data_IF_509796793232
#
_entry.id   IF_509796793232
#
_cell.length_a   1.000
_cell.length_b   1.000
_cell.length_c   1.000
_cell.angle_alpha   90.00
_cell.angle_beta   90.00
_cell.angle_gamma   90.00
#
_symmetry.space_group_name_H-M   'P 1'
#
loop_
_entity.id
_entity.type
_entity.pdbx_description
1 polymer ?
#
# COMPACT_ATOMS: atom_id res chain seq x y z
N UNK A 1 11.76 13.32 14.90
CA UNK A 1 10.54 12.68 14.82
C UNK A 1 11.22 10.96 14.70
N UNK A 2 11.23 10.23 15.05
CA UNK A 2 10.84 8.83 14.66
C UNK A 2 10.29 8.69 13.99
N UNK A 3 10.15 8.24 12.80
CA UNK A 3 8.90 7.86 11.79
C UNK A 3 8.73 6.37 11.76
N UNK A 4 8.23 5.76 12.66
CA UNK A 4 7.20 4.67 12.55
C UNK A 4 6.43 4.17 11.24
N UNK A 5 7.65 3.41 10.61
CA UNK A 5 6.41 3.57 9.63
C UNK A 5 5.95 1.44 9.62
N UNK A 6 5.01 1.35 9.72
CA UNK A 6 4.54 -0.19 9.95
C UNK A 6 4.40 -0.51 8.06
N UNK A 7 5.76 -1.24 7.44
CA UNK A 7 5.02 -2.41 6.30
C UNK A 7 4.69 -3.32 6.56
N UNK A 8 3.63 -4.48 6.03
CA UNK A 8 3.16 -5.63 6.13
C UNK A 8 2.85 -6.07 4.77
N UNK A 9 3.84 -6.68 4.63
CA UNK A 9 4.25 -8.30 3.17
C UNK A 9 3.62 -9.46 3.49
N UNK A 10 2.60 -9.78 2.74
CA UNK A 10 2.25 -11.30 3.10
C UNK A 10 3.04 -12.24 2.00
N UNK A 11 3.31 -13.35 2.51
CA UNK A 11 4.05 -14.17 1.78
C UNK A 11 2.91 -15.17 1.33
N UNK A 12 3.09 -15.11 -0.27
CA UNK A 12 1.63 -15.96 -1.11
C UNK A 12 2.74 -16.28 -2.24
N UNK A 13 2.30 -17.49 -3.01
CA UNK A 13 2.53 -17.86 -4.12
C UNK A 13 2.03 -16.49 -5.01
N UNK A 14 2.58 -16.47 -6.13
CA UNK A 14 2.24 -15.26 -6.70
C UNK A 14 1.06 -16.40 -7.87
N UNK A 15 0.07 -15.71 -8.22
CA UNK A 15 -1.11 -16.19 -8.82
C UNK A 15 -0.26 -16.81 -10.56
N UNK A 16 0.34 -18.04 -10.27
CA UNK A 16 1.53 -18.11 -11.58
C UNK A 16 0.77 -18.12 -13.03
N UNK A 17 1.68 -17.45 -13.84
CA UNK A 17 0.85 -17.11 -15.33
C UNK A 17 -0.82 -17.48 -15.77
N UNK A 18 -1.28 -17.07 -14.87
CA UNK A 18 -2.87 -17.33 -15.18
C UNK A 18 -3.90 -16.06 -14.90
N UNK A 19 -2.72 -15.04 -14.23
CA UNK A 19 -3.77 -13.44 -14.12
C UNK A 19 -3.96 -13.75 -15.58
N UNK A 20 -5.66 -13.65 -15.46
CA UNK A 20 -6.38 -13.32 -17.23
C UNK A 20 -6.54 -12.21 -17.38
N UNK A 21 -6.35 -11.21 -16.19
CA UNK A 21 -6.58 -9.32 -16.54
C UNK A 21 -5.90 -9.18 -15.20
N UNK A 22 -5.24 -7.21 -16.00
CA UNK A 22 -4.71 -6.52 -14.74
C UNK A 22 -5.24 -5.98 -13.78
N UNK A 23 -6.71 -6.79 -13.13
CA UNK A 23 -7.61 -6.32 -11.96
C UNK A 23 -6.98 -7.34 -10.90
N UNK A 24 -7.08 -9.03 -11.63
CA UNK A 24 -6.10 -9.69 -10.89
C UNK A 24 -4.81 -9.57 -10.28
N UNK A 25 -4.00 -8.66 -10.79
CA UNK A 25 -2.60 -8.70 -10.61
C UNK A 25 -2.76 -7.69 -9.55
N UNK A 26 -3.44 -6.75 -9.96
CA UNK A 26 -4.04 -5.75 -8.64
C UNK A 26 -4.33 -6.55 -7.34
N UNK A 27 -5.00 -7.45 -7.60
CA UNK A 27 -5.81 -7.58 -6.23
C UNK A 27 -5.03 -8.41 -5.32
N UNK A 28 -3.90 -9.04 -6.41
CA UNK A 28 -2.97 -10.29 -5.66
C UNK A 28 -1.67 -9.05 -5.08
N UNK A 29 -1.27 -8.05 -5.53
CA UNK A 29 -0.25 -6.85 -5.47
C UNK A 29 -0.79 -6.50 -3.85
N UNK A 30 -2.31 -6.35 -3.94
CA UNK A 30 -2.42 -5.48 -3.16
C UNK A 30 -2.71 -6.30 -1.59
N UNK A 31 -3.46 -7.44 -1.89
CA UNK A 31 -3.21 -8.81 -0.73
C UNK A 31 -1.72 -9.09 -0.64
N UNK A 32 -1.04 -8.70 -1.47
CA UNK A 32 0.60 -9.01 -0.80
C UNK A 32 1.49 -7.35 -0.07
N UNK A 33 0.59 -6.85 -0.01
CA UNK A 33 0.93 -5.35 0.39
C UNK A 33 0.33 -5.41 1.74
N UNK A 34 -1.04 -5.92 1.95
CA UNK A 34 -1.76 -5.81 3.04
C UNK A 34 -2.56 -4.78 2.68
N UNK A 35 -2.36 -4.22 1.79
CA UNK A 35 -3.73 -3.50 1.33
C UNK A 35 -5.70 -3.37 1.78
N UNK A 36 -5.65 -5.06 1.54
CA UNK A 36 -6.80 -4.98 1.27
C UNK A 36 -6.90 -6.46 2.05
N UNK A 37 -7.81 -6.82 2.79
CA UNK A 37 -8.13 -8.50 3.30
C UNK A 37 -8.69 -8.74 2.06
N UNK A 38 -8.28 -10.54 1.81
CA UNK A 38 -8.69 -10.57 0.68
C UNK A 38 -10.27 -11.60 0.83
N UNK A 39 -11.22 -11.37 1.66
CA UNK A 39 -11.89 -12.38 2.33
C UNK A 39 -13.33 -11.98 2.49
N UNK A 40 -13.37 -10.35 2.12
CA UNK A 40 -14.91 -9.95 2.45
C UNK A 40 -15.28 -8.86 1.83
N UNK A 41 -16.63 -8.86 1.48
CA UNK A 41 -17.41 -7.57 0.30
C UNK A 41 -17.45 -6.46 0.87
N UNK A 42 -16.93 -6.10 1.60
CA UNK A 42 -16.46 -4.57 2.55
C UNK A 42 -14.95 -4.35 1.31
N UNK A 43 -14.27 -4.76 0.60
CA UNK A 43 -12.69 -4.93 0.37
C UNK A 43 -12.75 -4.29 -1.00
N UNK A 44 -14.31 -4.92 -1.88
CA UNK A 44 -14.42 -4.30 -3.00
C UNK A 44 -14.56 -2.13 -2.95
N UNK A 45 -14.85 -1.92 -1.91
CA UNK A 45 -14.79 -0.41 -1.48
C UNK A 45 -13.26 0.03 -1.73
N UNK A 46 -12.83 -0.30 -0.59
CA UNK A 46 -11.28 0.69 -0.84
C UNK A 46 -10.37 -0.18 -2.15
N UNK A 47 -10.44 -1.56 -2.73
CA UNK A 47 -10.07 -1.42 -4.21
C UNK A 47 -10.69 -0.60 -5.36
N UNK A 48 -11.86 0.07 -5.20
CA UNK A 48 -12.05 1.12 -6.03
C UNK A 48 -11.95 2.04 -5.82
N UNK A 49 -11.47 2.80 -4.23
CA UNK A 49 -10.88 3.93 -4.34
C UNK A 49 -9.53 3.90 -4.90
N UNK A 50 -9.44 2.77 -4.84
CA UNK A 50 -7.38 2.15 -4.85
C UNK A 50 -7.22 2.60 -6.20
N UNK A 51 -8.02 1.90 -7.37
CA UNK A 51 -8.25 2.27 -8.76
C UNK A 51 -8.54 3.70 -9.24
N UNK A 52 -9.02 4.20 -8.53
CA UNK A 52 -9.60 5.94 -8.82
C UNK A 52 -8.22 6.41 -8.79
N UNK A 53 -7.81 6.19 -7.73
CA UNK A 53 -6.34 6.83 -7.42
C UNK A 53 -5.34 6.80 -8.26
N UNK A 54 -4.97 5.21 -8.96
CA UNK A 54 -4.54 4.83 -10.09
C UNK A 54 -4.83 5.86 -11.09
N UNK A 55 -6.00 6.03 -11.62
CA UNK A 55 -6.72 6.48 -12.59
C UNK A 55 -6.03 7.93 -12.44
N UNK A 56 -6.64 8.58 -11.42
CA UNK A 56 -6.15 9.91 -11.43
C UNK A 56 -4.87 10.29 -11.03
N UNK A 57 -3.91 9.52 -10.50
CA UNK A 57 -2.38 9.91 -10.83
C UNK A 57 -1.88 10.01 -12.46
N UNK A 58 -2.26 8.50 -13.00
CA UNK A 58 -2.21 8.82 -14.60
C UNK A 58 -2.06 10.15 -15.38
N UNK A 59 -3.46 10.80 -14.92
CA UNK A 59 -4.13 12.11 -15.12
C UNK A 59 -3.49 13.21 -14.81
N UNK A 60 -2.53 13.05 -13.55
CA UNK A 60 -1.85 13.67 -12.96
C UNK A 60 -2.42 14.45 -11.68
N UNK A 61 -4.01 14.13 -11.43
CA UNK A 61 -4.90 14.85 -10.60
C UNK A 61 -4.76 14.88 -9.16
N UNK A 62 -4.95 15.50 -8.53
CA UNK A 62 -5.34 15.15 -6.91
C UNK A 62 -7.03 15.45 -6.93
N UNK A 63 -7.52 14.78 -6.35
CA UNK A 63 -8.74 14.41 -5.89
C UNK A 63 -9.29 14.89 -4.70
N UNK A 64 -10.52 15.80 -4.44
CA UNK A 64 -11.32 15.62 -2.89
C UNK A 64 -11.99 14.60 -2.62
N UNK A 65 -12.06 14.19 -1.54
CA UNK A 65 -13.10 13.24 -0.59
C UNK A 65 -14.29 12.94 -1.56
N UNK A 66 -14.80 14.12 -1.68
CA UNK A 66 -16.66 14.18 -2.62
C UNK A 66 -16.04 13.77 -4.41
N UNK A 67 -14.71 14.30 -5.01
CA UNK A 67 -14.71 13.69 -6.16
C UNK A 67 -14.24 12.24 -6.13
N UNK A 68 -13.77 11.30 -4.96
CA UNK A 68 -13.50 10.09 -4.87
C UNK A 68 -14.80 9.14 -4.65
N UNK A 69 -15.89 10.10 -3.74
CA UNK A 69 -16.61 9.17 -3.21
C UNK A 69 -17.81 9.60 -4.68
N UNK A 70 -17.56 10.13 -5.43
CA UNK A 70 -18.61 9.71 -7.32
C UNK A 70 -17.71 8.91 -7.78
N UNK A 71 -16.69 9.02 -8.02
CA UNK A 71 -15.88 8.39 -8.86
C UNK A 71 -16.11 6.86 -8.71
N UNK A 72 -15.56 6.53 -6.87
CA UNK A 72 -15.48 5.18 -6.28
C UNK A 72 -17.22 4.67 -6.61
N UNK A 73 -17.75 5.10 -6.62
CA UNK A 73 -19.56 5.13 -6.60
C UNK A 73 -19.39 4.34 -4.47
N UNK A 74 -19.10 5.63 -3.55
CA UNK A 74 -18.75 5.12 -2.18
C UNK A 74 -19.58 6.39 -1.26
N UNK A 75 -19.93 6.30 -0.01
CA UNK A 75 -20.07 7.52 0.54
C UNK A 75 -18.68 8.12 1.24
N UNK A 76 -19.20 9.35 1.39
CA UNK A 76 -17.85 10.33 1.94
C UNK A 76 -17.38 9.56 3.02
N UNK A 77 -17.67 9.28 3.81
CA UNK A 77 -17.40 8.84 5.16
C UNK A 77 -16.47 7.68 5.27
N UNK A 78 -17.24 6.64 3.82
CA UNK A 78 -15.93 5.37 3.59
C UNK A 78 -14.72 5.78 2.86
N UNK A 79 -15.05 6.71 2.36
CA UNK A 79 -13.89 7.32 1.60
C UNK A 79 -12.69 7.93 2.54
N UNK A 80 -13.09 8.63 3.90
CA UNK A 80 -12.20 9.18 4.91
C UNK A 80 -11.97 8.47 5.48
N UNK A 81 -12.45 6.95 5.72
CA UNK A 81 -12.23 5.97 6.62
C UNK A 81 -11.15 5.41 5.42
N UNK A 82 -10.91 5.21 4.68
CA UNK A 82 -9.87 4.59 3.64
C UNK A 82 -8.34 5.23 3.07
N UNK A 83 -8.95 6.64 3.02
CA UNK A 83 -8.23 7.73 2.76
C UNK A 83 -6.90 7.79 3.95
N UNK A 84 -7.19 7.49 5.50
CA UNK A 84 -6.67 7.96 6.75
C UNK A 84 -5.79 6.21 6.49
N UNK A 85 -6.67 5.22 6.55
CA UNK A 85 -5.56 4.27 6.45
C UNK A 85 -4.64 3.93 5.49
N UNK A 86 -4.73 4.51 4.48
CA UNK A 86 -3.69 4.55 2.78
C UNK A 86 -2.89 5.42 3.26
N UNK A 87 -3.09 6.80 3.65
CA UNK A 87 -2.49 8.09 3.91
C UNK A 87 -1.39 7.03 5.16
N UNK A 88 -1.57 6.66 6.32
CA UNK A 88 -0.69 6.40 7.52
C UNK A 88 0.07 4.94 7.37
N UNK A 89 -0.29 4.24 6.04
CA UNK A 89 0.32 3.48 5.64
C UNK A 89 1.10 4.00 4.58
N UNK A 90 1.49 5.58 4.10
CA UNK A 90 2.20 6.38 3.20
C UNK A 90 2.17 6.06 1.76
N UNK A 91 0.75 5.60 1.48
CA UNK A 91 0.02 5.34 -0.63
C UNK A 91 -0.15 6.40 -0.69
N UNK A 92 -0.74 7.41 -0.17
CA UNK A 92 -1.26 8.31 -0.40
C UNK A 92 -0.92 9.76 -0.09
N UNK A 93 -0.83 10.95 -0.67
CA UNK A 93 -0.04 12.27 -0.12
C UNK A 93 -1.43 13.08 -0.50
N UNK A 94 -1.35 13.75 1.49
CA UNK A 94 -2.45 14.65 0.92
C UNK A 94 -1.76 16.27 0.82
N UNK A 95 -2.57 16.89 -0.36
CA UNK A 95 -2.16 18.68 -0.33
C UNK A 95 -3.45 19.14 -0.95
N UNK A 96 -3.44 20.35 -0.14
CA UNK A 96 -5.03 21.50 -0.22
C UNK A 96 -6.30 20.77 -0.24
N UNK A 97 -6.60 19.96 0.79
CA UNK A 97 -7.70 18.86 0.73
C UNK A 97 -8.10 17.91 -0.25
N UNK A 98 -7.06 18.02 -0.97
CA UNK A 98 -6.94 17.00 -2.08
C UNK A 98 -5.64 15.52 -1.75
N UNK A 99 -6.01 14.24 -2.58
CA UNK A 99 -5.51 13.39 -2.27
C UNK A 99 -4.93 12.81 -3.30
N UNK A 100 -3.73 11.81 -3.59
CA UNK A 100 -3.21 11.52 -5.13
C UNK A 100 -2.13 10.46 -4.50
N UNK A 101 -1.73 9.47 -5.46
CA UNK A 101 -0.74 8.27 -5.09
C UNK A 101 0.46 8.45 -4.46
N UNK A 102 1.37 8.54 -3.56
CA UNK A 102 2.45 8.96 -3.34
C UNK A 102 3.71 9.11 -4.43
N UNK A 103 3.47 7.80 -5.36
CA UNK A 103 4.41 7.28 -5.65
C UNK A 103 3.96 7.53 -7.57
N UNK A 104 4.92 7.36 -8.70
CA UNK A 104 4.48 7.68 -10.05
C UNK A 104 3.47 6.65 -10.61
N UNK A 105 4.48 5.09 -9.73
CA UNK A 105 3.71 4.15 -10.48
C UNK A 105 4.11 2.92 -9.11
N UNK A 106 3.57 1.95 -8.89
CA UNK A 106 3.46 1.09 -8.04
C UNK A 106 4.78 0.27 -8.03
N UNK A 107 5.26 -0.31 -9.31
CA UNK A 107 6.88 -0.45 -9.22
C UNK A 107 7.78 0.41 -8.15
N UNK A 108 7.70 0.98 -8.41
CA UNK A 108 8.21 2.23 -7.86
C UNK A 108 8.36 2.54 -6.16
N UNK A 109 6.91 2.12 -5.94
CA UNK A 109 6.48 1.64 -4.80
C UNK A 109 7.06 0.69 -3.82
N UNK A 110 7.32 -0.61 -4.53
CA UNK A 110 7.73 -1.91 -4.24
C UNK A 110 9.57 -1.62 -4.25
N UNK A 111 9.94 -0.72 -4.90
CA UNK A 111 11.34 -1.15 -4.91
C UNK A 111 11.89 -0.08 -3.79
N UNK A 112 11.19 0.98 -3.41
CA UNK A 112 11.47 1.65 -1.97
C UNK A 112 10.85 0.75 -0.84
N UNK A 113 9.85 0.02 -0.63
CA UNK A 113 9.66 -0.99 0.47
C UNK A 113 10.84 -1.94 0.25
N UNK A 114 11.26 -2.49 -1.26
CA UNK A 114 12.77 -3.37 -0.61
C UNK A 114 13.81 -2.82 0.08
N UNK A 115 13.83 -1.80 -0.53
CA UNK A 115 15.39 -0.51 -0.08
C UNK A 115 14.85 -0.59 1.39
N UNK A 116 14.04 -0.10 1.84
CA UNK A 116 13.77 0.06 3.16
C UNK A 116 13.88 -1.23 4.25
N UNK A 117 13.33 -2.26 3.91
CA UNK A 117 13.33 -3.84 4.14
C UNK A 117 14.93 -4.47 4.36
N UNK A 118 15.95 -4.34 2.79
CA UNK A 118 17.03 -4.64 3.21
C UNK A 118 17.92 -3.68 4.06
N UNK A 119 17.59 -2.50 4.25
CA UNK A 119 18.59 -2.05 5.46
C UNK A 119 17.91 -2.22 6.89
N UNK A 120 16.83 -2.69 7.13
CA UNK A 120 16.21 -2.94 8.41
C UNK A 120 16.62 -4.58 8.44
N UNK A 121 16.70 -4.95 7.73
CA UNK A 121 17.55 -6.24 7.45
C UNK A 121 18.55 -6.70 8.07
N UNK A 122 19.67 -5.70 7.55
CA UNK A 122 21.13 -5.85 7.86
C UNK A 122 21.06 -5.71 9.22
N UNK A 123 20.61 -4.49 9.70
CA UNK A 123 20.31 -3.60 11.05
C UNK A 123 20.04 -5.24 12.60
N UNK A 124 18.96 -5.57 11.97
CA UNK A 124 18.70 -6.43 12.79
C UNK A 124 19.56 -7.99 12.93
N UNK A 125 20.62 -8.28 11.76
CA UNK A 125 21.23 -9.13 11.53
C UNK A 125 22.59 -9.04 12.14
N UNK A 126 22.78 -7.75 12.04
CA UNK A 126 23.89 -7.26 13.01
C UNK A 126 23.54 -7.39 14.41
N UNK A 127 22.01 -7.23 14.77
CA UNK A 127 22.10 -7.59 16.27
C UNK A 127 21.87 -8.60 16.75
N UNK A 128 21.19 -9.72 15.71
CA UNK A 128 21.68 -11.28 15.77
C UNK A 128 23.17 -11.37 16.27
N UNK A 129 23.61 -10.97 15.30
CA UNK A 129 25.18 -11.25 15.65
C UNK A 129 25.98 -10.90 16.67
N UNK A 130 25.62 -9.89 17.43
CA UNK A 130 25.60 -9.17 18.51
C UNK A 130 25.10 -10.53 19.43
N UNK A 131 24.26 -10.71 19.74
CA UNK A 131 23.66 -11.15 20.73
C UNK A 131 24.43 -12.83 20.57
N UNK A 132 24.43 -13.36 19.54
CA UNK A 132 25.00 -14.66 19.41
C UNK A 132 26.75 -14.51 19.93
N UNK A 133 27.20 -13.50 19.65
CA UNK A 133 28.86 -13.51 20.40
C UNK A 133 28.65 -12.77 21.97
N UNK A 134 27.79 -12.50 22.21
CA UNK A 134 27.49 -12.14 23.62
C UNK A 134 26.71 -13.35 24.34
N UNK A 135 25.96 -14.21 23.84
CA UNK A 135 25.70 -15.54 24.32
C UNK A 135 26.69 -16.76 23.76
N UNK A 136 27.83 -16.64 23.10
CA UNK A 136 28.71 -17.97 22.79
C UNK A 136 27.67 -18.95 21.92
N UNK A 137 26.72 -18.30 21.06
CA UNK A 137 25.92 -19.56 20.22
C UNK A 137 26.51 -19.36 18.73
#
# INVERSE_FOLDING_TARGET
MERIRKITITIRDSPNKTSKNVNDELLWLSDVLGLFDSKRDREKSKFRLFVELIKAKKEREFLSSDELAERARLSRGTIIHHIHDLEDRGFIIHKNKKYQLSRRNIELLIRDIKREFDDFYDDINDMARRVDRELEL
#
